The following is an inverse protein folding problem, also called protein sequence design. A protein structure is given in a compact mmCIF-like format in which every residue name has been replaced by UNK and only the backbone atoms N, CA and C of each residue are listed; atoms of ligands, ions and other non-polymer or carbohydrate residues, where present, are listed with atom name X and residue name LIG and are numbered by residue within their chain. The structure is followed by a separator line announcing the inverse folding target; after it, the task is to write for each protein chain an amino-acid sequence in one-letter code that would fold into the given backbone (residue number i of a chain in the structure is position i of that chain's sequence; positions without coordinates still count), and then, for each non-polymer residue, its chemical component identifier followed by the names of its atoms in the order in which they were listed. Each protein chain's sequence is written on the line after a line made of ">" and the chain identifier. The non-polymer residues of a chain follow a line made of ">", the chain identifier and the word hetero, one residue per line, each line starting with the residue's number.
data_IF_912367465660
#
_entry.id   IF_912367465660
#
_cell.length_a   1.000
_cell.length_b   1.000
_cell.length_c   1.000
_cell.angle_alpha   90.00
_cell.angle_beta   90.00
_cell.angle_gamma   90.00
#
_symmetry.space_group_name_H-M   'P 1'
#
loop_
_entity.id
_entity.type
_entity.pdbx_description
1 polymer ?
#
# COMPACT_ATOMS: atom_id res chain seq x y z
N UNK A 1 15.94 2.24 -47.17
CA UNK A 1 15.01 2.39 -45.98
C UNK A 1 14.65 1.21 -45.67
N UNK A 2 15.41 0.98 -44.38
CA UNK A 2 14.99 -0.28 -43.24
C UNK A 2 15.54 0.04 -42.13
N UNK A 3 14.89 0.57 -41.02
CA UNK A 3 15.49 1.32 -39.73
C UNK A 3 15.73 0.37 -38.96
N UNK A 4 17.30 0.45 -38.42
CA UNK A 4 17.84 -0.13 -37.33
C UNK A 4 16.93 -0.12 -36.14
N UNK A 5 17.07 -1.48 -35.52
CA UNK A 5 16.87 -1.46 -34.50
C UNK A 5 17.64 -1.20 -33.12
N UNK A 6 17.37 -0.21 -32.58
CA UNK A 6 18.70 0.19 -31.16
C UNK A 6 18.11 -0.55 -30.09
N UNK A 7 19.28 -1.56 -29.92
CA UNK A 7 19.07 -2.30 -28.57
C UNK A 7 19.84 -1.08 -27.48
N UNK A 8 19.33 -0.60 -26.78
CA UNK A 8 19.72 0.31 -25.73
C UNK A 8 20.19 -0.62 -24.66
N UNK A 9 21.48 -0.61 -24.53
CA UNK A 9 22.07 -1.32 -22.47
C UNK A 9 22.27 -0.26 -22.37
N UNK A 10 21.75 0.21 -21.06
CA UNK A 10 22.37 1.24 -20.59
C UNK A 10 22.92 0.73 -19.40
N UNK A 11 24.21 0.11 -18.94
CA UNK A 11 24.83 0.39 -17.57
C UNK A 11 26.02 1.12 -17.37
N UNK A 12 25.26 1.81 -16.42
CA UNK A 12 26.92 2.81 -14.91
C UNK A 12 26.48 2.69 -14.08
N UNK A 13 27.33 1.87 -13.45
CA UNK A 13 26.76 1.76 -11.96
C UNK A 13 26.91 2.87 -10.66
N UNK A 14 26.62 3.20 -9.84
CA UNK A 14 26.38 4.19 -8.77
C UNK A 14 25.99 3.00 -7.61
N UNK A 15 26.58 3.18 -6.45
CA UNK A 15 26.12 1.80 -5.45
C UNK A 15 24.66 2.49 -4.91
N UNK A 16 23.86 1.64 -5.95
CA UNK A 16 22.65 0.62 -5.40
C UNK A 16 22.72 -0.34 -4.82
N UNK A 17 22.73 -0.49 -3.59
CA UNK A 17 22.76 -1.83 -2.73
C UNK A 17 21.64 -2.01 -3.81
N UNK A 18 21.95 -3.00 -4.47
CA UNK A 18 20.63 -3.82 -5.17
C UNK A 18 20.35 -4.87 -3.83
N UNK A 19 18.94 -4.40 -3.69
CA UNK A 19 17.79 -4.98 -2.80
C UNK A 19 17.34 -6.14 -3.47
N UNK A 20 18.29 -7.20 -3.42
CA UNK A 20 18.57 -8.29 -4.12
C UNK A 20 17.53 -9.69 -3.82
N UNK A 21 16.61 -9.15 -2.46
CA UNK A 21 15.23 -10.06 -2.10
C UNK A 21 14.57 -9.41 -1.60
N UNK A 22 13.10 -9.47 -2.57
CA UNK A 22 11.47 -8.69 -1.90
C UNK A 22 10.62 -10.23 -1.37
N UNK A 23 10.38 -10.28 -0.55
CA UNK A 23 9.65 -10.97 -0.05
C UNK A 23 8.05 -10.71 -0.12
N UNK A 24 7.05 -11.33 0.06
CA UNK A 24 5.40 -11.07 0.10
C UNK A 24 4.93 -12.31 1.33
N UNK A 25 4.25 -11.31 2.27
CA UNK A 25 3.46 -12.29 3.21
C UNK A 25 2.04 -12.23 2.61
N UNK A 26 1.45 -11.90 4.18
CA UNK A 26 -0.38 -12.12 4.05
C UNK A 26 -0.58 -10.96 3.22
N UNK A 27 -1.91 -11.30 2.57
CA UNK A 27 -2.33 -10.15 1.34
C UNK A 27 -3.70 -10.65 1.28
N UNK A 28 -4.23 -9.56 0.93
CA UNK A 28 -5.28 -9.34 0.65
C UNK A 28 -5.77 -8.30 -0.93
N UNK A 29 -6.34 -8.83 -1.87
CA UNK A 29 -6.01 -7.95 -3.22
C UNK A 29 -7.64 -8.53 -3.68
N UNK A 30 -8.01 -7.19 -4.15
CA UNK A 30 -9.13 -6.86 -5.67
C UNK A 30 -8.62 -6.34 -6.75
N UNK A 31 -8.94 -6.76 -7.91
CA UNK A 31 -8.82 -6.65 -9.39
C UNK A 31 -8.35 -7.64 -10.26
N UNK A 32 -8.15 -6.93 -11.24
CA UNK A 32 -8.84 -5.63 -12.01
C UNK A 32 -10.84 -5.79 -11.97
N UNK A 33 -10.76 -4.50 -11.80
CA UNK A 33 -11.97 -4.09 -12.19
C UNK A 33 -12.71 -3.48 -13.67
N UNK A 34 -14.00 -4.61 -13.95
CA UNK A 34 -13.82 -3.46 -15.65
C UNK A 34 -14.25 -2.01 -15.44
N UNK A 35 -14.43 -1.40 -14.39
CA UNK A 35 -14.40 0.24 -14.39
C UNK A 35 -13.08 0.95 -13.74
N UNK A 36 -12.97 1.41 -12.87
CA UNK A 36 -11.72 2.25 -11.96
C UNK A 36 -12.19 2.86 -11.01
N UNK A 37 -10.96 2.85 -9.76
CA UNK A 37 -11.37 3.34 -8.81
C UNK A 37 -11.07 4.57 -8.49
N UNK A 38 -12.20 5.52 -7.68
CA UNK A 38 -12.38 7.16 -7.87
C UNK A 38 -11.52 6.98 -6.55
N UNK A 39 -12.62 6.35 -5.28
CA UNK A 39 -11.66 6.74 -4.38
C UNK A 39 -11.87 5.30 -3.53
N UNK A 40 -10.62 5.55 -2.51
CA UNK A 40 -10.32 4.18 -1.52
C UNK A 40 -10.17 4.37 -0.06
N UNK A 41 -10.65 4.27 0.95
CA UNK A 41 -10.33 4.22 2.35
C UNK A 41 -9.94 3.25 2.98
N UNK A 42 -9.50 2.75 4.32
CA UNK A 42 -9.39 1.61 5.12
C UNK A 42 -8.73 2.71 6.16
N UNK A 43 -8.56 1.88 7.04
CA UNK A 43 -7.77 2.04 8.72
C UNK A 43 -6.96 1.12 8.93
N UNK A 44 -5.89 0.90 9.04
CA UNK A 44 -4.79 0.43 9.69
C UNK A 44 -4.76 0.19 11.03
N UNK A 45 -5.09 -0.79 11.90
CA UNK A 45 -4.60 -0.77 13.20
C UNK A 45 -3.07 -1.28 13.11
N UNK A 46 -1.97 -0.68 13.41
CA UNK A 46 -0.86 -1.22 13.74
C UNK A 46 -0.53 -1.92 14.71
N UNK A 47 0.04 -2.99 14.34
CA UNK A 47 0.62 -4.21 14.87
C UNK A 47 1.90 -3.59 15.84
N UNK A 48 2.31 -4.32 16.76
CA UNK A 48 3.62 -4.53 17.17
C UNK A 48 4.70 -4.11 16.05
N UNK A 49 6.07 -3.46 16.31
CA UNK A 49 7.01 -3.45 15.21
C UNK A 49 7.74 -4.74 15.14
N UNK A 50 8.09 -5.06 14.21
CA UNK A 50 8.98 -6.71 14.49
C UNK A 50 10.34 -6.55 15.66
N UNK A 51 10.58 -7.64 16.45
CA UNK A 51 11.37 -7.19 17.14
C UNK A 51 12.36 -8.65 16.94
N UNK A 52 13.72 -8.70 16.80
CA UNK A 52 14.38 -7.04 16.53
C UNK A 52 13.73 -6.15 15.10
N UNK A 53 14.22 -5.33 15.25
CA UNK A 53 13.71 -4.43 13.56
C UNK A 53 14.89 -4.49 12.68
N UNK A 54 14.34 -5.15 11.42
CA UNK A 54 15.63 -4.94 10.55
C UNK A 54 15.13 -4.06 9.66
N UNK A 55 15.53 -3.63 8.46
CA UNK A 55 15.53 -2.69 7.68
C UNK A 55 14.40 -3.21 6.34
N UNK A 56 13.23 -2.42 6.38
CA UNK A 56 12.19 -2.72 5.78
C UNK A 56 11.55 -3.77 5.60
N UNK A 57 10.89 -3.75 6.13
CA UNK A 57 9.36 -4.68 6.39
C UNK A 57 8.37 -3.85 6.55
N UNK A 58 7.59 -3.69 5.88
CA UNK A 58 6.03 -2.35 5.11
C UNK A 58 5.28 -3.66 5.17
N UNK A 59 4.10 -2.35 5.84
CA UNK A 59 2.95 -3.01 5.66
C UNK A 59 1.95 -1.49 5.07
N UNK A 60 1.73 -2.14 3.60
CA UNK A 60 0.94 -1.38 2.73
C UNK A 60 -0.22 -1.72 2.64
N UNK A 61 -1.73 -0.44 2.15
CA UNK A 61 -2.58 -0.71 1.13
C UNK A 61 -2.27 -0.12 0.13
N UNK A 62 -2.72 -0.09 -1.11
CA UNK A 62 -2.68 0.62 -1.97
C UNK A 62 -3.34 -0.11 -3.19
N UNK A 63 -3.35 0.76 -4.80
CA UNK A 63 -4.09 0.78 -5.97
C UNK A 63 -2.71 0.64 -7.05
N UNK A 64 -2.92 -0.46 -7.94
CA UNK A 64 -2.23 -0.74 -8.96
C UNK A 64 -3.03 0.32 -9.97
N UNK A 65 -2.30 1.03 -10.84
CA UNK A 65 -3.16 1.89 -11.65
C UNK A 65 -2.75 1.55 -13.34
N UNK A 66 -3.70 2.36 -14.16
CA UNK A 66 -3.31 2.26 -15.94
C UNK A 66 -1.93 2.35 -16.21
N UNK A 67 -0.93 3.55 -15.04
CA UNK A 67 -0.27 3.86 -15.62
C UNK A 67 1.18 2.85 -15.00
N UNK A 68 1.09 2.02 -14.94
CA UNK A 68 2.01 1.14 -14.10
C UNK A 68 2.70 1.09 -12.82
N UNK A 69 2.38 2.25 -12.30
CA UNK A 69 2.59 2.73 -10.82
C UNK A 69 1.42 2.02 -9.94
N UNK A 70 1.92 2.16 -8.47
CA UNK A 70 1.11 1.60 -7.25
C UNK A 70 1.04 3.12 -6.32
N UNK A 71 0.23 3.33 -6.52
CA UNK A 71 -0.55 4.34 -5.35
C UNK A 71 -0.71 3.91 -3.64
N UNK A 72 -0.25 4.38 -2.81
CA UNK A 72 -0.15 3.55 -1.67
C UNK A 72 0.41 4.41 -0.55
N UNK A 73 -0.28 3.96 0.92
CA UNK A 73 0.31 4.52 1.92
C UNK A 73 1.27 3.58 3.05
N UNK A 74 2.08 3.72 3.28
CA UNK A 74 3.36 2.72 4.28
C UNK A 74 3.50 3.03 5.62
N UNK A 75 3.28 1.44 6.13
CA UNK A 75 3.84 1.58 7.83
C UNK A 75 5.16 0.58 7.59
N UNK A 76 6.29 1.56 7.83
CA UNK A 76 7.64 0.96 7.47
C UNK A 76 8.46 0.86 8.61
N UNK A 77 8.79 -0.95 9.45
CA UNK A 77 9.20 -0.59 10.33
C UNK A 77 11.20 -0.87 9.93
N UNK A 78 12.24 -0.22 10.55
CA UNK A 78 14.03 0.33 10.03
C UNK A 78 14.74 -0.11 11.02
N UNK A 79 15.67 -0.97 10.49
CA UNK A 79 16.56 -1.12 11.78
C UNK A 79 16.50 0.21 12.30
N UNK A 80 17.22 1.41 11.89
CA UNK A 80 17.13 2.93 12.48
C UNK A 80 15.90 3.72 12.32
N UNK A 81 14.81 3.64 13.22
CA UNK A 81 13.38 4.11 12.41
C UNK A 81 13.62 5.51 13.31
N UNK A 82 14.85 6.14 14.27
CA UNK A 82 14.96 7.68 14.37
C UNK A 82 15.38 8.50 13.54
N UNK A 83 16.48 7.72 12.69
CA UNK A 83 17.15 8.38 11.58
C UNK A 83 15.98 8.37 10.21
N UNK A 84 15.30 7.46 10.11
CA UNK A 84 14.51 7.69 9.08
C UNK A 84 12.95 8.75 9.29
N UNK A 85 12.26 8.60 10.13
CA UNK A 85 10.98 9.48 10.82
C UNK A 85 11.16 9.61 12.13
N UNK A 86 12.19 10.08 12.46
CA UNK A 86 12.76 10.29 14.11
C UNK A 86 11.59 9.40 14.91
N UNK A 87 11.25 8.08 14.79
CA UNK A 87 10.82 7.69 15.61
C UNK A 87 11.64 6.48 16.79
N UNK A 88 11.01 6.21 17.97
CA UNK A 88 12.19 5.15 18.22
C UNK A 88 11.59 3.87 17.87
N UNK A 89 12.95 2.78 18.81
CA UNK A 89 12.50 1.52 18.63
C UNK A 89 11.35 1.09 19.17
N UNK A 90 10.80 0.40 18.41
CA UNK A 90 9.38 -0.09 18.52
C UNK A 90 8.20 0.19 17.24
N UNK A 91 8.95 1.75 17.09
CA UNK A 91 7.70 2.20 16.43
C UNK A 91 7.81 1.93 14.44
N UNK A 92 6.66 2.42 14.02
CA UNK A 92 6.91 2.52 12.58
C UNK A 92 6.89 3.52 11.87
N UNK A 93 7.30 3.90 10.55
CA UNK A 93 7.60 4.84 10.04
C UNK A 93 6.23 4.93 9.06
N UNK A 94 5.63 6.03 9.06
CA UNK A 94 4.35 5.78 7.85
C UNK A 94 4.21 7.78 7.17
N UNK A 95 3.64 7.13 6.02
CA UNK A 95 3.21 8.36 4.78
C UNK A 95 2.53 7.15 3.82
N UNK A 96 1.83 9.06 3.58
CA UNK A 96 1.70 8.69 1.91
C UNK A 96 2.49 8.57 0.59
N UNK A 97 2.33 7.72 -0.43
CA UNK A 97 3.57 7.19 -1.18
C UNK A 97 3.45 6.83 -2.36
N UNK A 98 4.10 6.76 -3.16
CA UNK A 98 3.66 6.31 -4.93
C UNK A 98 4.99 5.88 -5.68
N UNK A 99 4.76 4.49 -5.67
CA UNK A 99 5.69 3.95 -6.77
C UNK A 99 5.95 3.97 -8.09
N UNK A 100 6.65 4.90 -8.80
CA UNK A 100 6.55 5.43 -10.17
C UNK A 100 7.82 5.15 -11.01
N UNK A 101 8.35 4.08 -10.93
CA UNK A 101 10.22 3.38 -10.98
C UNK A 101 10.90 4.27 -9.98
N UNK A 102 10.37 5.01 -9.09
CA UNK A 102 10.93 5.43 -7.75
C UNK A 102 10.12 5.77 -7.05
N UNK A 103 10.16 5.71 -5.78
CA UNK A 103 9.15 5.52 -4.66
C UNK A 103 8.91 7.27 -4.41
N UNK A 104 7.92 7.68 -4.71
CA UNK A 104 7.52 9.27 -3.94
C UNK A 104 6.75 9.28 -2.65
N UNK A 105 7.49 9.95 -1.95
CA UNK A 105 6.91 9.94 -0.45
C UNK A 105 6.22 11.71 0.20
N UNK A 106 5.41 11.51 0.44
CA UNK A 106 5.17 12.79 1.61
C UNK A 106 5.62 12.59 2.44
N UNK A 107 5.26 13.50 3.68
CA UNK A 107 6.09 13.35 5.05
C UNK A 107 6.49 12.66 5.37
N UNK A 108 7.35 11.68 5.95
CA UNK A 108 7.18 10.83 7.16
C UNK A 108 6.90 11.11 8.70
N UNK A 109 6.25 9.61 9.32
CA UNK A 109 6.06 10.22 10.63
C UNK A 109 5.65 9.32 11.68
N UNK A 110 5.97 9.27 12.59
CA UNK A 110 6.19 7.95 13.79
C UNK A 110 4.86 7.95 14.13
N UNK A 111 4.77 6.17 14.47
CA UNK A 111 3.47 5.42 14.70
C UNK A 111 3.75 4.46 15.82
N UNK A 112 3.04 4.17 16.67
CA UNK A 112 3.13 3.57 17.50
C UNK A 112 1.86 2.02 17.47
N UNK A 113 2.33 1.31 17.93
CA UNK A 113 1.59 -0.11 17.73
C UNK A 113 -0.15 0.58 18.57
N UNK A 114 -1.10 -0.31 18.05
CA UNK A 114 -2.49 0.50 18.27
C UNK A 114 -2.60 1.66 17.74
N UNK A 115 -1.95 2.30 17.37
CA UNK A 115 -2.58 3.70 16.75
C UNK A 115 -3.20 3.10 15.25
N UNK A 116 -4.69 3.65 14.80
CA UNK A 116 -5.18 3.63 14.07
C UNK A 116 -4.46 5.10 12.79
N UNK A 117 -4.11 4.49 11.75
CA UNK A 117 -4.23 5.09 10.62
C UNK A 117 -4.80 4.74 9.08
N UNK A 118 -5.88 5.89 9.28
CA UNK A 118 -6.59 6.55 8.18
C UNK A 118 -6.28 6.76 7.03
N UNK A 119 -5.81 5.87 6.00
CA UNK A 119 -5.59 5.91 4.51
C UNK A 119 -6.37 6.38 3.70
N UNK A 120 -6.41 6.97 2.81
CA UNK A 120 -7.42 8.05 1.74
C UNK A 120 -7.09 8.29 0.70
N UNK A 121 -7.46 7.41 -0.56
CA UNK A 121 -6.90 7.85 -1.73
C UNK A 121 -8.65 8.69 -2.65
N UNK A 122 -8.05 9.69 -3.15
CA UNK A 122 -8.76 10.29 -4.24
C UNK A 122 -8.77 10.77 -5.42
N UNK A 123 -9.21 10.20 -6.58
CA UNK A 123 -9.23 10.46 -8.00
C UNK A 123 -9.98 12.06 -8.10
N UNK A 124 -9.14 12.97 -8.55
CA UNK A 124 -9.28 14.49 -8.48
C UNK A 124 -9.21 14.47 -9.72
N UNK A 125 -10.59 14.98 -10.49
CA UNK A 125 -11.20 15.81 -11.96
C UNK A 125 -10.52 16.53 -12.56
N UNK A 126 -10.77 17.09 -11.49
CA UNK A 126 -9.88 18.78 -12.34
C UNK A 126 -8.27 18.26 -12.63
N UNK A 127 -7.54 17.54 -11.63
CA UNK A 127 -6.35 17.74 -11.84
C UNK A 127 -5.66 16.46 -12.35
N UNK A 128 -6.76 15.39 -12.92
CA UNK A 128 -6.46 14.32 -13.43
C UNK A 128 -5.02 13.60 -12.22
N UNK A 129 -5.01 13.54 -11.17
CA UNK A 129 -4.61 13.12 -9.85
C UNK A 129 -5.03 12.48 -9.09
N UNK A 130 -4.35 11.29 -8.28
CA UNK A 130 -4.87 10.81 -6.77
C UNK A 130 -4.09 11.63 -5.97
N UNK A 131 -5.29 12.38 -4.83
CA UNK A 131 -4.92 12.82 -3.63
C UNK A 131 -4.96 12.11 -2.79
N UNK A 132 -3.69 11.76 -1.66
CA UNK A 132 -3.53 10.73 -1.02
C UNK A 132 -3.24 11.41 0.34
N UNK A 133 -3.72 11.19 1.43
CA UNK A 133 -3.23 11.43 2.44
C UNK A 133 -3.88 10.13 3.71
N UNK A 134 -2.45 10.10 4.89
CA UNK A 134 -2.79 9.23 5.93
C UNK A 134 -2.30 10.32 6.95
N UNK A 135 -3.67 9.60 8.07
CA UNK A 135 -4.08 10.25 9.13
C UNK A 135 -3.88 9.76 10.48
N UNK A 136 -3.47 10.19 11.89
CA UNK A 136 -3.37 9.53 12.86
C UNK A 136 -4.24 10.66 13.95
N UNK A 137 -5.40 10.23 14.59
CA UNK A 137 -6.24 10.14 15.92
C UNK A 137 -6.88 11.71 14.61
N UNK A 138 -7.61 11.39 13.60
CA UNK A 138 -8.23 12.32 13.00
C UNK A 138 -7.74 13.32 12.62
N UNK A 139 -5.75 13.68 12.18
CA UNK A 139 -5.01 14.58 11.83
C UNK A 139 -4.54 13.90 10.83
N UNK A 140 -4.28 14.69 9.37
CA UNK A 140 -3.32 14.37 8.38
C UNK A 140 -2.17 15.16 9.08
N UNK A 141 -0.99 13.61 8.86
CA UNK A 141 0.17 13.48 8.99
C UNK A 141 1.02 13.61 8.00
N UNK A 142 0.22 13.34 6.63
CA UNK A 142 0.88 12.80 5.63
C UNK A 142 -0.20 13.51 4.44
N UNK A 143 0.50 13.83 2.88
CA UNK A 143 0.05 13.82 2.13
C UNK A 143 0.87 13.97 0.94
N UNK A 144 0.23 13.53 -0.10
CA UNK A 144 1.16 13.16 -1.80
C UNK A 144 -0.46 13.12 -2.60
N UNK A 145 0.44 14.47 -3.79
CA UNK A 145 -0.82 13.99 -5.07
C UNK A 145 0.05 13.80 -6.44
N UNK A 146 -0.29 12.81 -7.08
CA UNK A 146 0.23 11.82 -8.17
C UNK A 146 -0.55 11.71 -9.55
N UNK A 147 0.10 12.10 -10.42
CA UNK A 147 -0.43 11.86 -11.88
C UNK A 147 -0.57 9.63 -12.11
N UNK A 148 -0.98 9.27 -12.55
CA UNK A 148 -0.62 7.60 -12.59
C UNK A 148 -1.62 7.11 -13.44
N UNK A 149 -2.81 7.74 -14.41
CA UNK A 149 -3.73 7.52 -15.16
C UNK A 149 -4.95 6.94 -14.00
N UNK A 150 -5.66 5.56 -14.35
CA UNK A 150 -6.73 5.14 -13.17
C UNK A 150 -6.66 4.05 -12.68
N UNK A 151 -6.79 3.95 -11.12
CA UNK A 151 -6.38 2.40 -10.58
C UNK A 151 -7.25 1.31 -11.16
N UNK A 152 -6.77 0.29 -11.12
CA UNK A 152 -7.84 -1.07 -11.56
C UNK A 152 -7.86 -1.85 -10.32
N UNK A 153 -7.39 -1.61 -9.58
CA UNK A 153 -7.40 -2.94 -8.13
C UNK A 153 -6.88 -2.00 -6.88
N UNK A 154 -7.24 -2.44 -5.83
CA UNK A 154 -7.00 -2.62 -4.51
C UNK A 154 -6.66 -3.48 -3.62
N UNK A 155 -5.51 -3.18 -2.70
CA UNK A 155 -5.18 -4.30 -2.33
C UNK A 155 -4.47 -3.93 -1.07
N UNK A 156 -4.17 -5.23 0.02
CA UNK A 156 -3.10 -4.87 1.02
C UNK A 156 -1.42 -6.04 0.91
N UNK A 157 -0.75 -5.78 1.68
CA UNK A 157 0.49 -6.59 1.22
C UNK A 157 1.50 -6.04 3.01
N UNK A 158 1.97 -7.17 3.37
CA UNK A 158 2.58 -7.39 3.81
C UNK A 158 4.44 -7.94 3.05
N UNK A 159 4.95 -6.84 3.04
CA UNK A 159 6.13 -6.65 2.20
C UNK A 159 7.73 -6.97 3.01
N UNK A 160 8.49 -7.59 2.97
CA UNK A 160 9.91 -8.02 3.27
C UNK A 160 11.13 -7.82 2.55
N UNK A 161 11.58 -6.90 2.71
CA UNK A 161 13.50 -6.94 1.82
C UNK A 161 14.74 -7.37 2.97
N UNK A 162 15.84 -7.89 2.28
CA UNK A 162 16.67 -8.58 2.30
C UNK A 162 16.47 -9.13 4.28
N UNK A 163 16.98 -8.46 5.31
CA UNK A 163 17.21 -9.37 6.63
C UNK A 163 16.32 -9.21 7.31
N UNK A 164 14.65 -8.25 6.58
CA UNK A 164 13.52 -8.46 7.03
C UNK A 164 12.84 -9.61 6.42
N UNK A 165 13.19 -10.28 5.61
CA UNK A 165 12.99 -11.98 5.45
C UNK A 165 13.07 -12.86 6.44
N UNK A 166 13.59 -12.79 7.42
CA UNK A 166 13.99 -13.24 8.36
C UNK A 166 12.97 -13.20 9.96
N UNK A 167 11.91 -11.76 9.82
CA UNK A 167 11.48 -11.21 10.45
C UNK A 167 9.86 -11.56 10.62
N UNK A 168 9.67 -11.50 11.92
CA UNK A 168 8.28 -11.51 11.61
C UNK A 168 7.10 -10.73 12.31
N UNK A 169 5.65 -10.49 10.91
CA UNK A 169 4.91 -9.75 11.35
C UNK A 169 3.81 -10.42 12.43
N UNK A 170 3.41 -9.37 13.48
CA UNK A 170 2.19 -9.78 14.34
C UNK A 170 0.60 -9.51 13.23
N UNK A 171 0.41 -10.28 13.59
CA UNK A 171 -1.38 -10.32 12.88
C UNK A 171 -1.86 -9.00 13.11
N UNK A 172 -2.34 -8.43 12.19
CA UNK A 172 -3.37 -6.67 12.70
C UNK A 172 -4.16 -6.75 11.48
N UNK A 173 -5.32 -5.98 11.56
CA UNK A 173 -6.39 -5.49 11.05
C UNK A 173 -5.93 -4.81 10.14
N UNK A 174 -6.72 -4.45 8.51
CA UNK A 174 -7.54 -3.14 8.31
C UNK A 174 -9.39 -3.10 8.59
N UNK A 175 -9.92 -2.11 8.76
CA UNK A 175 -11.02 -1.98 8.92
C UNK A 175 -11.82 -0.75 8.28
N UNK A 176 -12.85 -0.96 8.04
CA UNK A 176 -14.05 -0.08 7.79
C UNK A 176 -13.52 0.21 5.97
N UNK A 177 -12.95 -0.82 5.70
CA UNK A 177 -12.40 -0.72 3.55
C UNK A 177 -13.56 -0.20 2.94
N UNK A 178 -13.56 0.82 2.34
CA UNK A 178 -14.71 1.35 1.63
C UNK A 178 -13.58 1.96 -0.14
N UNK A 179 -14.39 0.94 -1.11
CA UNK A 179 -13.87 1.47 -2.18
C UNK A 179 -14.73 1.48 -3.46
N UNK A 180 -15.10 2.71 -3.88
CA UNK A 180 -15.78 3.57 -4.92
C UNK A 180 -15.46 3.37 -6.11
N UNK A 181 -16.41 2.63 -7.13
CA UNK A 181 -15.81 2.32 -8.63
C UNK A 181 -16.17 3.68 -9.19
N UNK A 182 -16.09 4.36 -10.59
CA UNK A 182 -16.34 4.76 -11.17
C UNK A 182 -17.56 4.52 -12.27
N UNK A 183 -17.94 3.12 -12.15
CA UNK A 183 -18.99 2.61 -12.71
C UNK A 183 -19.28 1.31 -11.87
N UNK A 184 -20.66 0.82 -11.72
CA UNK A 184 -20.88 -0.02 -10.90
C UNK A 184 -20.09 -0.98 -11.54
N UNK A 185 -19.40 -2.54 -10.77
CA UNK A 185 -19.33 -3.59 -11.36
C UNK A 185 -19.19 -4.59 -10.41
N UNK A 186 -20.68 -4.92 -10.50
CA UNK A 186 -20.75 -6.28 -9.70
C UNK A 186 -19.91 -7.40 -9.47
N UNK A 187 -18.98 -7.58 -10.52
CA UNK A 187 -18.13 -8.99 -10.85
C UNK A 187 -16.65 -8.47 -10.45
N UNK A 188 -16.56 -6.89 -9.63
CA UNK A 188 -15.47 -6.86 -8.59
C UNK A 188 -15.11 -7.71 -7.62
N UNK A 189 -16.21 -7.84 -7.03
CA UNK A 189 -15.54 -8.86 -5.58
C UNK A 189 -15.46 -10.57 -5.98
N UNK A 190 -15.66 -11.00 -7.43
CA UNK A 190 -14.95 -12.12 -7.35
C UNK A 190 -13.72 -12.70 -8.12
N UNK A 191 -12.85 -10.88 -7.93
CA UNK A 191 -11.64 -10.73 -8.00
C UNK A 191 -10.91 -10.93 -6.25
N UNK A 192 -11.43 -11.40 -5.68
CA UNK A 192 -10.94 -11.34 -4.12
C UNK A 192 -10.12 -12.58 -3.95
N UNK A 193 -8.90 -11.84 -4.12
CA UNK A 193 -7.76 -12.54 -3.55
C UNK A 193 -7.48 -12.72 -2.17
N UNK A 194 -7.12 -14.09 -1.57
CA UNK A 194 -6.55 -13.96 -0.16
C UNK A 194 -5.13 -15.09 -0.11
N UNK A 195 -4.09 -14.10 0.92
CA UNK A 195 -3.02 -14.49 1.15
C UNK A 195 -2.81 -14.69 2.63
N UNK A 196 -2.90 -15.96 3.31
CA UNK A 196 -2.71 -16.07 4.89
C UNK A 196 -3.55 -14.48 5.51
N UNK A 197 -4.71 -14.52 5.20
CA UNK A 197 -5.77 -13.40 5.30
C UNK A 197 -7.03 -13.85 5.26
N UNK A 198 -7.96 -13.41 6.20
CA UNK A 198 -9.35 -13.87 6.07
C UNK A 198 -10.48 -12.07 6.19
N UNK A 199 -11.58 -11.84 5.59
CA UNK A 199 -11.98 -10.92 5.78
C UNK A 199 -14.25 -11.27 6.04
N UNK A 200 -14.66 -10.10 6.51
CA UNK A 200 -15.60 -10.36 6.63
C UNK A 200 -16.61 -10.22 5.13
N UNK A 201 -15.69 -10.71 4.14
CA UNK A 201 -16.35 -10.58 2.52
C UNK A 201 -17.36 -9.22 2.13
N UNK A 202 -17.20 -8.81 1.23
CA UNK A 202 -17.20 -7.74 0.67
C UNK A 202 -18.87 -7.80 0.63
N UNK A 203 -19.24 -6.73 0.96
CA UNK A 203 -20.57 -6.16 0.40
C UNK A 203 -21.31 -4.52 -0.27
N UNK A 204 -22.17 -4.69 -0.78
CA UNK A 204 -22.37 -3.38 -1.44
C UNK A 204 -24.25 -3.09 -1.60
N UNK A 205 -24.34 -1.81 -1.31
CA UNK A 205 -26.03 -1.41 -1.33
C UNK A 205 -26.34 -0.69 -2.60
N UNK A 206 -25.42 -0.58 -3.29
CA UNK A 206 -25.53 0.39 -4.67
C UNK A 206 -25.21 -0.49 -6.03
N UNK A 207 -25.21 -1.25 -6.11
CA UNK A 207 -25.46 -2.50 -7.34
C UNK A 207 -23.51 -3.00 -7.86
N UNK A 208 -23.20 -2.52 -6.52
CA UNK A 208 -21.58 -2.60 -7.48
C UNK A 208 -20.64 -1.72 -7.20
N UNK A 209 -21.29 -0.06 -6.91
CA UNK A 209 -20.43 1.42 -7.19
C UNK A 209 -19.96 1.30 -5.97
N UNK A 210 -19.86 0.73 -4.87
CA UNK A 210 -19.39 0.95 -4.03
C UNK A 210 -19.14 -0.79 -3.36
N UNK A 211 -18.19 -0.78 -2.61
CA UNK A 211 -17.96 -1.82 -1.90
C UNK A 211 -17.46 -1.56 -0.64
N UNK A 212 -17.66 -2.36 0.18
CA UNK A 212 -17.18 -2.45 1.66
C UNK A 212 -16.78 -3.46 2.55
N UNK A 213 -15.80 -3.49 2.79
CA UNK A 213 -15.35 -4.84 3.88
C UNK A 213 -14.96 -4.45 5.54
N UNK A 214 -15.48 -4.53 6.20
CA UNK A 214 -15.92 -4.12 7.52
C UNK A 214 -14.31 -4.52 8.10
N UNK A 215 -13.99 -5.77 7.72
CA UNK A 215 -13.15 -6.17 8.69
C UNK A 215 -11.86 -7.23 7.31
N UNK A 216 -10.19 -6.87 7.47
CA UNK A 216 -9.77 -7.67 6.61
C UNK A 216 -8.59 -7.86 7.83
N UNK A 217 -9.28 -9.46 8.45
CA UNK A 217 -7.70 -9.76 9.18
C UNK A 217 -6.28 -10.27 8.54
N UNK A 218 -4.78 -9.82 8.69
CA UNK A 218 -4.01 -10.66 8.39
C UNK A 218 -3.23 -11.31 9.13
N UNK A 219 -2.98 -12.37 9.07
CA UNK A 219 -2.51 -13.23 10.00
C UNK A 219 -0.96 -12.90 10.47
N UNK A 220 -0.67 -13.53 11.26
CA UNK A 220 0.71 -13.54 12.12
C UNK A 220 1.36 -14.33 10.72
N UNK A 221 2.63 -13.65 10.37
CA UNK A 221 3.27 -14.23 9.48
C UNK A 221 5.20 -14.25 9.49
N UNK A 222 5.71 -15.58 9.30
CA UNK A 222 7.27 -15.55 9.40
C UNK A 222 8.03 -16.08 7.87
N UNK A 223 8.70 -14.56 7.78
CA UNK A 223 9.01 -15.15 6.24
C UNK A 223 10.14 -16.63 6.16
#
# INVERSE_FOLDING_TARGET
>A
MRGLRSLASLAILGLVNAQDNIVFGPAFSLGPTKSWIREATTTLVLPEAPSPQEDRLALWPGMGTSGGDLIQALAVSFSDPASNCGASSGQWCTWASTLQGTQLGGKQVPASAGDKLVMHYKYNDTTGKYDQTVSINGEVVSSLSTSSGQAQGWGTAVEAQDNASKSTVAAHQYLDTTIVLDSADLTFRNTLGLTDADSTGLTTSDNGKTWKVTTINIHEHSF
#
